data_IF_676675369843
#
_entry.id   IF_676675369843
#
_cell.length_a   1.000
_cell.length_b   1.000
_cell.length_c   1.000
_cell.angle_alpha   90.00
_cell.angle_beta   90.00
_cell.angle_gamma   90.00
#
_symmetry.space_group_name_H-M   'P 1'
#
loop_
_entity.id
_entity.type
_entity.pdbx_description
1 polymer ?
#
# COMPACT_ATOMS: atom_id res chain seq x y z
N UNK A 1 0.04 25.50 -14.92
CA UNK A 1 0.05 24.56 -16.10
C UNK A 1 0.41 23.85 -16.44
N UNK A 2 -0.01 22.11 -16.51
CA UNK A 2 1.37 21.66 -17.60
C UNK A 2 -0.08 21.12 -18.59
N UNK A 3 0.53 21.62 -19.34
CA UNK A 3 -0.36 21.56 -20.99
C UNK A 3 0.54 19.88 -21.43
N UNK A 4 -0.72 19.68 -21.00
CA UNK A 4 -0.59 17.96 -21.81
C UNK A 4 0.11 18.13 -23.31
N UNK A 5 0.81 16.98 -23.86
CA UNK A 5 1.11 17.49 -24.99
C UNK A 5 0.39 16.92 -25.71
N UNK A 6 0.32 17.72 -27.25
CA UNK A 6 -1.27 17.60 -28.02
C UNK A 6 -1.16 16.07 -28.99
N UNK A 7 -1.80 15.75 -29.16
CA UNK A 7 -2.20 14.69 -29.70
C UNK A 7 -1.37 14.39 -31.34
N UNK A 8 -0.72 13.01 -31.19
CA UNK A 8 0.20 12.51 -32.61
C UNK A 8 -0.67 12.67 -33.83
N UNK A 9 -0.32 13.43 -34.66
CA UNK A 9 -1.28 13.44 -36.29
C UNK A 9 -1.60 12.29 -36.86
N UNK A 10 -1.04 11.51 -36.62
CA UNK A 10 -1.85 9.92 -36.51
C UNK A 10 -2.50 9.50 -35.79
N UNK A 11 -2.74 9.74 -34.97
CA UNK A 11 -3.41 9.83 -33.62
C UNK A 11 -4.91 10.02 -34.11
N UNK A 12 -4.52 11.25 -33.91
CA UNK A 12 -5.83 12.42 -34.62
C UNK A 12 -6.36 12.00 -36.11
N UNK A 13 -6.05 11.38 -36.81
CA UNK A 13 -6.38 11.08 -38.09
C UNK A 13 -7.12 9.80 -37.87
N UNK A 14 -6.48 8.78 -37.28
CA UNK A 14 -7.27 7.44 -37.11
C UNK A 14 -8.43 7.95 -36.16
N UNK A 15 -8.55 9.08 -35.15
CA UNK A 15 -9.94 9.00 -34.72
C UNK A 15 -10.86 9.32 -35.84
N UNK A 16 -10.48 10.71 -36.09
CA UNK A 16 -11.07 11.41 -37.27
C UNK A 16 -11.79 9.75 -38.60
N UNK A 17 -11.04 8.82 -39.04
CA UNK A 17 -11.53 8.07 -39.52
C UNK A 17 -12.50 7.05 -39.00
N UNK A 18 -12.81 7.29 -37.69
CA UNK A 18 -13.62 6.53 -36.53
C UNK A 18 -14.76 7.46 -36.17
N UNK A 19 -14.71 8.53 -36.78
CA UNK A 19 -15.78 9.51 -36.46
C UNK A 19 -15.55 10.03 -34.96
N UNK A 20 -14.41 10.12 -34.39
CA UNK A 20 -13.81 10.45 -33.23
C UNK A 20 -13.03 11.54 -33.62
N UNK A 21 -12.80 12.23 -32.28
CA UNK A 21 -12.13 13.86 -32.13
C UNK A 21 -11.02 13.86 -30.89
N UNK A 22 -9.99 13.94 -30.39
CA UNK A 22 -9.63 13.82 -29.32
C UNK A 22 -10.27 14.40 -28.58
N UNK A 23 -10.47 14.55 -27.11
CA UNK A 23 -11.21 15.34 -25.84
C UNK A 23 -9.95 15.37 -24.95
N UNK A 24 -9.50 14.49 -24.68
CA UNK A 24 -8.06 14.91 -23.24
C UNK A 24 -7.74 13.44 -23.31
N UNK A 25 -6.12 13.72 -23.39
CA UNK A 25 -4.82 12.62 -23.39
C UNK A 25 -5.86 12.04 -21.49
N UNK A 26 -4.97 10.86 -21.63
CA UNK A 26 -5.12 9.78 -20.74
C UNK A 26 -3.63 9.07 -19.79
N UNK A 27 -3.34 9.54 -18.76
CA UNK A 27 -1.81 9.35 -18.61
C UNK A 27 -1.19 10.64 -18.84
N UNK A 28 0.06 9.92 -18.66
CA UNK A 28 1.48 11.59 -18.74
C UNK A 28 2.29 10.88 -19.87
N UNK A 29 2.47 9.24 -20.09
CA UNK A 29 3.22 9.28 -21.16
C UNK A 29 2.77 9.06 -22.82
N UNK A 30 1.87 9.72 -22.84
CA UNK A 30 1.14 10.19 -24.32
C UNK A 30 0.91 8.90 -24.89
N UNK A 31 0.78 8.11 -23.97
CA UNK A 31 0.27 7.15 -25.28
C UNK A 31 -1.43 6.30 -24.61
N UNK A 32 -2.13 7.17 -24.42
CA UNK A 32 -3.54 7.28 -23.87
C UNK A 32 -4.20 8.07 -24.31
N UNK A 33 -5.36 7.98 -24.86
CA UNK A 33 -6.23 9.45 -25.29
C UNK A 33 -7.82 8.69 -25.34
N UNK A 34 -8.66 9.67 -24.77
CA UNK A 34 -9.95 9.71 -24.52
C UNK A 34 -10.74 10.54 -25.84
N UNK A 35 -11.27 10.00 -26.20
CA UNK A 35 -12.07 10.47 -27.57
C UNK A 35 -13.42 10.66 -27.39
N UNK A 36 -14.13 11.63 -28.30
CA UNK A 36 -15.75 12.14 -28.36
C UNK A 36 -15.98 12.27 -29.82
N UNK A 37 -17.24 11.38 -30.21
CA UNK A 37 -18.04 11.75 -31.71
C UNK A 37 -17.91 13.10 -31.71
N UNK A 38 -17.81 13.17 -33.31
CA UNK A 38 -17.45 14.40 -34.17
C UNK A 38 -18.51 15.13 -34.16
N UNK A 39 -20.18 13.99 -34.40
CA UNK A 39 -21.45 14.21 -34.61
C UNK A 39 -22.43 13.42 -33.91
N UNK A 40 -23.14 14.68 -33.41
CA UNK A 40 -23.70 13.98 -31.93
C UNK A 40 -23.63 13.66 -30.45
N UNK A 41 -24.00 14.64 -29.68
CA UNK A 41 -23.54 14.52 -28.71
C UNK A 41 -24.00 12.78 -27.24
N UNK A 42 -24.64 12.50 -28.23
CA UNK A 42 -24.76 11.15 -28.02
C UNK A 42 -23.94 9.72 -28.34
N UNK A 43 -22.97 10.39 -29.34
CA UNK A 43 -22.28 9.01 -29.77
C UNK A 43 -21.35 8.59 -28.79
N UNK A 44 -20.79 6.97 -29.11
CA UNK A 44 -20.26 6.55 -27.66
C UNK A 44 -18.76 7.30 -28.33
N UNK A 45 -17.97 7.23 -26.49
CA UNK A 45 -17.35 7.65 -26.52
C UNK A 45 -16.04 6.32 -26.80
N UNK A 46 -15.08 7.09 -27.58
CA UNK A 46 -13.75 5.96 -27.52
C UNK A 46 -12.21 6.20 -26.68
N UNK A 47 -11.68 5.43 -26.63
CA UNK A 47 -9.95 5.10 -25.62
C UNK A 47 -9.37 4.89 -26.57
N UNK A 48 -8.34 5.35 -27.43
CA UNK A 48 -7.15 5.04 -27.94
C UNK A 48 -5.64 4.64 -27.33
N UNK A 49 -5.59 3.84 -27.46
CA UNK A 49 -4.28 3.45 -26.79
C UNK A 49 -3.18 3.04 -27.94
N UNK A 50 -2.16 3.75 -27.45
CA UNK A 50 -1.24 3.67 -28.34
C UNK A 50 0.32 2.32 -27.51
N UNK A 51 0.53 1.59 -28.53
CA UNK A 51 1.45 0.51 -28.09
C UNK A 51 2.89 0.59 -29.34
N UNK A 52 4.13 0.17 -28.50
CA UNK A 52 4.96 0.55 -29.48
C UNK A 52 5.08 -1.14 -29.12
N UNK A 53 5.05 -1.58 -30.30
CA UNK A 53 4.74 -3.31 -30.83
C UNK A 53 6.04 -3.57 -31.63
N UNK A 54 6.72 -4.73 -31.30
CA UNK A 54 7.50 -5.10 -32.62
C UNK A 54 6.84 -5.80 -33.39
N UNK A 55 6.59 -5.83 -34.72
CA UNK A 55 6.19 -6.79 -35.25
C UNK A 55 6.91 -8.19 -35.53
N UNK A 56 5.78 -8.70 -35.27
CA UNK A 56 5.97 -10.46 -35.14
C UNK A 56 5.15 -10.82 -36.12
N UNK A 57 5.25 -12.35 -36.46
CA UNK A 57 4.57 -12.47 -37.22
C UNK A 57 3.12 -13.06 -36.52
N UNK A 58 3.05 -12.61 -35.17
CA UNK A 58 1.93 -13.66 -34.24
C UNK A 58 1.07 -12.12 -34.01
N UNK A 59 1.33 -10.64 -34.01
CA UNK A 59 0.57 -9.75 -34.09
C UNK A 59 -0.38 -9.48 -35.01
N UNK A 60 -0.57 -10.05 -35.91
CA UNK A 60 -1.95 -9.98 -36.69
C UNK A 60 -2.85 -10.71 -36.50
N UNK A 61 -2.72 -12.48 -35.66
CA UNK A 61 -3.17 -12.83 -35.17
C UNK A 61 -3.87 -12.78 -33.50
N UNK A 62 -2.90 -12.10 -32.85
CA UNK A 62 -3.43 -11.25 -31.43
C UNK A 62 -4.50 -10.15 -31.70
N UNK A 63 -3.97 -9.28 -32.50
CA UNK A 63 -5.14 -8.24 -33.06
C UNK A 63 -6.16 -8.57 -33.28
N UNK A 64 -6.41 -9.92 -33.84
CA UNK A 64 -7.82 -10.50 -34.20
C UNK A 64 -8.54 -11.18 -33.28
N UNK A 65 -7.47 -12.23 -32.53
CA UNK A 65 -8.39 -12.84 -31.24
C UNK A 65 -8.87 -11.35 -30.57
N UNK A 66 -7.89 -10.29 -30.19
CA UNK A 66 -8.54 -9.35 -29.30
C UNK A 66 -9.86 -8.70 -29.66
N UNK A 67 -9.93 -8.12 -30.67
CA UNK A 67 -11.55 -7.73 -31.24
C UNK A 67 -12.51 -8.81 -31.35
N UNK A 68 -12.29 -9.92 -31.26
CA UNK A 68 -13.66 -11.01 -31.37
C UNK A 68 -13.77 -10.87 -29.79
N UNK A 69 -13.22 -10.95 -28.86
CA UNK A 69 -13.31 -10.96 -27.36
C UNK A 69 -14.23 -9.79 -26.76
N UNK A 70 -15.76 -10.87 -26.83
CA UNK A 70 -16.55 -9.52 -25.83
C UNK A 70 -17.09 -10.60 -24.55
N UNK A 71 -16.72 -9.49 -23.10
CA UNK A 71 -17.09 -10.19 -22.08
C UNK A 71 -17.71 -8.97 -20.83
N UNK A 72 -18.47 -8.85 -20.54
CA UNK A 72 -19.47 -7.26 -19.99
C UNK A 72 -18.37 -6.79 -19.11
N UNK A 73 -17.18 -7.49 -18.70
CA UNK A 73 -16.50 -6.88 -17.39
C UNK A 73 -14.78 -6.91 -18.26
N UNK A 74 -14.89 -6.58 -19.37
CA UNK A 74 -13.59 -6.84 -20.31
C UNK A 74 -13.95 -5.46 -20.96
N UNK A 75 -12.92 -4.65 -21.09
CA UNK A 75 -13.21 -3.50 -21.91
C UNK A 75 -12.96 -4.21 -23.67
N UNK A 76 -13.85 -3.77 -24.34
CA UNK A 76 -13.90 -4.57 -25.85
C UNK A 76 -13.28 -3.26 -26.97
N UNK A 77 -12.42 -4.53 -27.34
CA UNK A 77 -11.83 -3.78 -28.24
C UNK A 77 -12.16 -3.77 -30.16
N UNK A 78 -12.27 -2.43 -30.35
CA UNK A 78 -13.32 -2.26 -31.74
C UNK A 78 -12.13 -2.78 -32.71
N UNK A 79 -11.05 -1.73 -32.56
CA UNK A 79 -10.37 -2.45 -33.56
C UNK A 79 -8.65 -2.02 -33.22
N UNK A 80 -7.58 -2.89 -33.91
CA UNK A 80 -6.36 -2.49 -33.99
C UNK A 80 -5.79 -2.05 -34.99
N UNK A 81 -5.30 -0.98 -34.86
CA UNK A 81 -4.64 -0.21 -36.31
C UNK A 81 -3.01 -0.21 -36.24
N UNK A 82 -2.71 0.28 -37.24
CA UNK A 82 -1.06 0.52 -37.76
C UNK A 82 -0.97 2.07 -37.47
N UNK A 83 -0.11 2.68 -36.85
CA UNK A 83 0.09 3.73 -36.93
C UNK A 83 1.81 4.04 -36.99
N UNK A 84 1.99 5.32 -37.36
CA UNK A 84 3.49 5.76 -38.00
C UNK A 84 4.38 5.18 -37.12
N UNK A 85 5.91 4.98 -37.54
CA UNK A 85 6.66 4.49 -36.76
C UNK A 85 6.66 3.23 -36.42
N UNK A 86 5.91 2.36 -36.87
CA UNK A 86 5.78 0.81 -35.89
C UNK A 86 4.74 0.51 -34.65
N UNK A 87 4.33 1.54 -35.11
CA UNK A 87 3.75 1.97 -33.31
C UNK A 87 1.82 1.10 -33.75
N UNK A 88 1.09 0.59 -32.82
CA UNK A 88 -0.38 0.46 -32.91
C UNK A 88 -0.90 1.13 -32.30
N UNK A 89 -2.24 1.26 -32.89
CA UNK A 89 -3.42 1.28 -31.93
C UNK A 89 -4.30 0.65 -31.25
N UNK A 90 -4.83 0.23 -30.44
CA UNK A 90 -6.13 -0.50 -30.03
C UNK A 90 -7.20 0.79 -29.42
N UNK A 91 -8.07 0.66 -30.26
CA UNK A 91 -9.55 1.71 -30.50
C UNK A 91 -10.59 0.88 -29.39
N UNK A 92 -10.52 1.43 -28.75
CA UNK A 92 -11.53 0.22 -27.58
C UNK A 92 -12.98 1.59 -27.20
N UNK A 93 -13.93 0.44 -26.94
CA UNK A 93 -15.07 1.68 -25.93
C UNK A 93 -14.74 2.10 -25.06
N UNK A 94 -15.05 3.41 -25.21
CA UNK A 94 -14.55 3.82 -23.34
C UNK A 94 -15.49 3.16 -22.12
N UNK A 95 -14.42 2.69 -21.27
CA UNK A 95 -15.29 2.83 -19.66
C UNK A 95 -15.43 3.63 -19.16
N UNK A 96 -16.69 4.43 -18.37
CA UNK A 96 -16.39 5.33 -17.72
C UNK A 96 -16.57 5.41 -16.05
N UNK A 97 -16.01 5.92 -15.44
CA UNK A 97 -15.38 5.84 -14.03
C UNK A 97 -13.87 5.94 -13.50
N UNK A 98 -13.64 5.88 -12.51
CA UNK A 98 -12.78 5.56 -11.50
C UNK A 98 -11.85 4.82 -11.57
N UNK A 99 -10.97 4.33 -11.53
CA UNK A 99 -10.45 2.81 -11.13
C UNK A 99 -10.28 2.41 -9.69
N UNK A 100 -9.77 1.66 -9.58
CA UNK A 100 -9.41 0.83 -7.98
C UNK A 100 -8.63 1.48 -7.17
N UNK A 101 -7.33 1.76 -8.52
CA UNK A 101 -6.27 2.52 -7.51
C UNK A 101 -7.24 4.26 -7.38
N UNK A 102 -7.58 5.03 -8.16
CA UNK A 102 -8.53 5.89 -7.94
C UNK A 102 -9.32 5.95 -6.16
N UNK A 103 -10.32 4.92 -6.19
CA UNK A 103 -11.24 4.64 -5.52
C UNK A 103 -10.34 4.49 -3.97
N UNK A 104 -8.48 3.78 -4.23
CA UNK A 104 -8.16 3.56 -3.20
C UNK A 104 -7.36 4.73 -2.61
N UNK A 105 -6.96 5.69 -3.23
CA UNK A 105 -6.43 6.99 -3.12
C UNK A 105 -7.07 8.29 -2.49
N UNK A 106 -8.70 7.84 -2.64
CA UNK A 106 -9.43 8.63 -2.07
C UNK A 106 -10.37 8.18 -1.01
N UNK A 107 -10.61 6.93 -0.78
CA UNK A 107 -11.36 6.40 0.35
C UNK A 107 -9.99 5.07 1.28
N UNK A 108 -10.63 4.79 2.60
CA UNK A 108 -10.13 3.78 3.15
C UNK A 108 -9.79 2.22 2.42
N UNK A 109 -9.22 1.02 2.77
CA UNK A 109 -8.98 0.07 1.77
C UNK A 109 -10.63 -0.55 1.77
N UNK A 110 -10.32 -1.46 0.74
CA UNK A 110 -12.05 -2.30 0.61
C UNK A 110 -12.38 -3.46 1.57
N UNK A 111 -13.66 -3.41 1.46
CA UNK A 111 -14.10 -4.49 2.86
C UNK A 111 -13.70 -5.93 1.69
N UNK A 112 -13.78 -6.98 2.49
CA UNK A 112 -14.00 -8.11 1.84
C UNK A 112 -14.97 -8.35 1.17
N UNK A 113 -16.29 -8.27 1.29
CA UNK A 113 -17.15 -7.71 0.28
C UNK A 113 -17.31 -7.33 -0.73
N UNK A 114 -16.42 -6.30 -1.12
CA UNK A 114 -15.75 -5.07 -1.84
C UNK A 114 -15.38 -5.91 -2.48
N UNK A 115 -13.90 -6.86 -2.70
CA UNK A 115 -13.00 -7.18 -3.21
C UNK A 115 -13.81 -8.37 -3.27
N UNK A 116 -15.02 -9.13 -3.06
CA UNK A 116 -15.62 -10.25 -3.66
C UNK A 116 -16.25 -9.66 -4.95
N UNK A 117 -16.99 -8.31 -5.02
CA UNK A 117 -17.42 -7.85 -6.18
C UNK A 117 -16.38 -7.41 -6.98
N UNK A 118 -15.36 -6.96 -7.17
CA UNK A 118 -14.21 -7.20 -7.91
C UNK A 118 -13.59 -8.15 -8.91
N UNK A 119 -13.01 -9.17 -7.36
CA UNK A 119 -12.53 -10.69 -7.71
C UNK A 119 -13.31 -11.59 -8.77
N UNK A 120 -14.38 -11.55 -8.65
CA UNK A 120 -15.35 -12.57 -9.05
C UNK A 120 -15.19 -12.14 -11.31
N UNK A 121 -15.89 -10.36 -11.15
CA UNK A 121 -16.05 -10.30 -12.63
C UNK A 121 -14.77 -10.29 -12.98
N UNK A 122 -13.74 -9.88 -12.09
CA UNK A 122 -12.38 -9.74 -13.07
C UNK A 122 -11.35 -11.09 -13.27
N UNK A 123 -11.66 -12.13 -12.82
CA UNK A 123 -11.56 -13.29 -13.06
C UNK A 123 -12.50 -13.64 -14.04
N UNK A 124 -13.27 -13.60 -14.22
CA UNK A 124 -14.06 -13.73 -15.36
C UNK A 124 -13.91 -13.77 -16.70
N UNK A 125 -13.79 -12.27 -16.69
CA UNK A 125 -12.85 -11.42 -17.84
C UNK A 125 -11.51 -12.18 -17.64
N UNK A 126 -10.28 -12.62 -17.62
CA UNK A 126 -9.55 -13.32 -17.51
C UNK A 126 -9.59 -14.55 -17.83
N UNK A 127 -10.71 -15.13 -17.59
CA UNK A 127 -11.02 -16.85 -17.86
C UNK A 127 -11.58 -16.47 -19.39
N UNK A 128 -12.30 -15.31 -20.36
CA UNK A 128 -12.55 -15.58 -21.42
C UNK A 128 -11.50 -14.55 -22.16
N UNK A 129 -10.69 -14.29 -21.79
CA UNK A 129 -9.31 -14.04 -22.29
C UNK A 129 -8.13 -14.91 -22.37
N UNK A 130 -8.36 -15.60 -21.66
CA UNK A 130 -7.23 -17.05 -21.42
C UNK A 130 -8.14 -18.40 -22.62
N UNK A 131 -9.07 -17.87 -22.73
CA UNK A 131 -9.63 -18.97 -23.33
C UNK A 131 -9.68 -19.18 -24.52
N UNK A 132 -8.96 -17.78 -25.21
CA UNK A 132 -8.41 -17.56 -26.62
C UNK A 132 -7.23 -17.43 -26.89
N UNK A 133 -6.28 -17.96 -25.81
CA UNK A 133 -4.92 -18.50 -25.53
C UNK A 133 -3.96 -16.44 -25.45
N UNK A 134 -4.97 -15.47 -25.10
CA UNK A 134 -4.08 -14.51 -24.77
C UNK A 134 -3.97 -14.05 -22.88
N UNK A 135 -2.91 -13.67 -22.57
CA UNK A 135 -2.91 -13.15 -21.50
C UNK A 135 -3.43 -11.58 -21.30
N UNK A 136 -3.57 -11.07 -20.41
CA UNK A 136 -4.12 -9.51 -20.61
C UNK A 136 -2.67 -9.15 -20.03
N UNK A 137 -1.56 -9.46 -19.34
CA UNK A 137 -0.25 -8.95 -19.30
C UNK A 137 0.10 -7.56 -18.47
N UNK A 138 -1.36 -7.45 -17.79
CA UNK A 138 -0.76 -6.11 -17.30
C UNK A 138 -1.86 -5.95 -15.99
N UNK A 139 -2.35 -7.21 -15.02
CA UNK A 139 -3.60 -6.92 -14.40
C UNK A 139 -3.26 -5.66 -13.13
N UNK A 140 -4.00 -4.93 -12.57
CA UNK A 140 -3.22 -4.14 -11.56
C UNK A 140 -4.69 -2.91 -11.32
N UNK A 141 -4.55 -2.26 -10.00
CA UNK A 141 -5.46 -1.54 -9.70
C UNK A 141 -6.04 -0.34 -10.14
N UNK A 142 -4.84 0.44 -11.43
CA UNK A 142 -5.17 1.36 -11.95
C UNK A 142 -5.84 0.63 -13.46
N UNK A 143 -5.60 -0.49 -13.29
CA UNK A 143 -6.80 -1.36 -14.84
C UNK A 143 -7.86 -1.62 -14.73
N UNK A 144 -8.64 -1.87 -13.60
CA UNK A 144 -10.01 -2.18 -13.18
C UNK A 144 -10.83 -1.25 -12.95
N UNK A 145 -11.68 -0.26 -13.89
CA UNK A 145 -12.54 0.80 -13.79
C UNK A 145 -13.43 0.50 -13.40
N UNK A 146 -14.24 0.94 -11.92
CA UNK A 146 -15.67 0.48 -11.67
C UNK A 146 -16.40 1.66 -12.32
N UNK A 147 -17.36 1.09 -12.80
CA UNK A 147 -18.70 1.50 -13.67
C UNK A 147 -19.48 2.50 -12.79
N UNK A 148 -20.86 3.24 -13.65
CA UNK A 148 -21.68 3.95 -12.09
C UNK A 148 -22.59 2.44 -12.45
N UNK A 149 -22.86 2.13 -10.80
CA UNK A 149 -23.25 1.37 -10.59
C UNK A 149 -22.80 0.11 -9.70
N UNK A 150 -20.91 0.27 -9.42
CA UNK A 150 -20.46 -0.38 -9.14
C UNK A 150 -19.74 -1.11 -9.94
N UNK A 151 -19.86 -1.97 -11.06
CA UNK A 151 -19.50 -2.65 -12.01
C UNK A 151 -18.31 -2.55 -12.70
N UNK A 152 -16.99 -3.57 -12.05
CA UNK A 152 -15.79 -3.17 -12.18
C UNK A 152 -15.48 -4.06 -13.96
N UNK A 153 -14.61 -3.34 -14.23
CA UNK A 153 -14.27 -3.60 -15.68
C UNK A 153 -12.95 -3.34 -15.86
N UNK A 154 -12.04 -4.55 -16.19
CA UNK A 154 -10.44 -4.82 -16.67
C UNK A 154 -10.29 -3.90 -18.09
N UNK A 155 -9.59 -3.31 -18.15
CA UNK A 155 -8.83 -2.50 -19.36
C UNK A 155 -7.47 -2.32 -19.39
N UNK A 156 -7.15 -2.08 -20.78
CA UNK A 156 -5.82 -1.94 -21.09
C UNK A 156 -5.19 -3.02 -21.48
N UNK A 157 -5.52 -3.55 -22.80
CA UNK A 157 -5.03 -4.56 -23.36
C UNK A 157 -3.95 -4.37 -24.42
N UNK A 158 -3.21 -3.71 -24.09
CA UNK A 158 -1.54 -3.33 -24.53
C UNK A 158 -0.74 -4.44 -24.18
N UNK A 159 -0.86 -5.04 -22.96
CA UNK A 159 -0.22 -6.19 -22.80
C UNK A 159 -0.06 -7.01 -23.66
N UNK A 160 -1.70 -7.60 -24.04
CA UNK A 160 -1.94 -8.67 -24.44
C UNK A 160 -1.90 -8.48 -25.93
N UNK A 161 -1.37 -7.01 -26.72
CA UNK A 161 -1.61 -6.67 -27.99
C UNK A 161 0.10 -7.10 -28.08
N UNK A 162 0.80 -6.89 -26.95
CA UNK A 162 2.19 -7.36 -27.13
C UNK A 162 2.82 -8.54 -26.42
N UNK A 163 1.88 -9.32 -26.78
CA UNK A 163 1.94 -10.77 -25.81
C UNK A 163 2.84 -10.93 -24.55
N UNK A 164 2.78 -9.61 -23.53
CA UNK A 164 3.39 -9.89 -22.29
C UNK A 164 2.41 -10.80 -21.71
N UNK A 165 3.36 -11.36 -20.42
CA UNK A 165 2.99 -12.49 -19.51
C UNK A 165 2.14 -13.82 -19.42
N UNK A 166 1.52 -14.05 -18.99
CA UNK A 166 0.98 -15.65 -18.96
C UNK A 166 -0.63 -15.50 -17.87
N UNK A 167 -1.02 -16.52 -18.74
CA UNK A 167 -2.72 -16.98 -17.72
C UNK A 167 -2.42 -16.59 -16.35
N UNK A 168 -1.28 -17.62 -15.57
CA UNK A 168 -0.87 -17.99 -14.48
C UNK A 168 -0.07 -16.71 -13.90
N UNK A 169 0.23 -16.04 -14.90
CA UNK A 169 0.62 -14.12 -14.41
C UNK A 169 -0.23 -13.40 -13.68
N UNK A 170 -1.46 -13.38 -15.07
CA UNK A 170 -2.30 -12.76 -14.67
C UNK A 170 -3.07 -12.86 -13.51
N UNK A 171 -3.50 -14.02 -13.02
CA UNK A 171 -4.04 -14.56 -12.07
C UNK A 171 -3.38 -13.95 -10.74
N UNK A 172 -1.90 -14.33 -10.88
CA UNK A 172 -1.08 -13.94 -9.47
C UNK A 172 -0.97 -12.01 -9.52
N UNK A 173 -1.12 -11.26 -10.53
CA UNK A 173 -1.11 -10.24 -10.70
C UNK A 173 -2.73 -9.72 -10.08
N UNK A 174 -3.86 -10.39 -10.32
CA UNK A 174 -4.88 -9.81 -9.74
C UNK A 174 -5.23 -10.54 -8.33
N UNK A 175 -4.48 -11.48 -7.67
CA UNK A 175 -4.68 -11.55 -6.47
C UNK A 175 -3.49 -11.41 -5.86
N UNK A 176 -2.24 -10.23 -6.61
CA UNK A 176 -1.72 -9.30 -5.62
C UNK A 176 -2.63 -8.18 -5.45
N UNK A 177 -3.05 -7.63 -6.33
CA UNK A 177 -3.95 -6.28 -6.66
C UNK A 177 -5.29 -6.49 -5.58
N UNK A 178 -6.01 -7.83 -5.76
CA UNK A 178 -7.00 -7.80 -4.30
C UNK A 178 -6.61 -7.54 -3.09
N UNK A 179 -5.10 -8.21 -2.41
CA UNK A 179 -4.37 -7.74 -0.96
C UNK A 179 -3.99 -6.66 -1.30
N UNK A 180 -3.33 -5.82 -1.95
CA UNK A 180 -3.08 -4.24 -1.90
C UNK A 180 -4.35 -3.35 -2.18
N UNK A 181 -5.73 -3.85 -2.66
CA UNK A 181 -6.52 -3.39 -2.19
C UNK A 181 -7.66 -3.97 -0.51
N UNK A 182 -6.92 -4.57 0.27
CA UNK A 182 -7.44 -5.21 1.15
C UNK A 182 -6.46 -3.95 2.84
N UNK A 183 -7.22 -4.10 3.89
CA UNK A 183 -6.53 -3.30 4.62
C UNK A 183 -5.04 -4.75 5.09
N UNK A 184 -3.92 -3.99 5.72
CA UNK A 184 -2.86 -4.55 5.74
C UNK A 184 -3.29 -5.83 6.69
N UNK A 185 -2.24 -6.55 6.48
CA UNK A 185 -2.92 -7.96 7.70
C UNK A 185 -2.71 -7.92 9.22
N UNK A 186 -2.05 -6.62 9.51
CA UNK A 186 -1.77 -6.32 10.54
C UNK A 186 -2.88 -5.78 11.03
N UNK A 187 -3.82 -5.33 10.25
CA UNK A 187 -5.19 -4.35 10.85
C UNK A 187 -6.34 -5.72 10.88
N UNK A 188 -6.29 -6.86 9.83
CA UNK A 188 -7.00 -8.00 10.33
C UNK A 188 -6.71 -8.14 11.32
N UNK A 189 -5.56 -8.49 11.68
CA UNK A 189 -5.07 -9.45 12.81
C UNK A 189 -5.74 -8.44 14.53
N UNK A 190 -5.56 -7.29 14.11
CA UNK A 190 -6.33 -6.34 15.31
C UNK A 190 -7.78 -6.10 15.42
N UNK A 191 -8.28 -6.37 14.22
CA UNK A 191 -10.01 -6.97 14.34
C UNK A 191 -10.69 -8.15 15.41
N UNK A 192 -9.54 -8.91 15.77
CA UNK A 192 -10.16 -10.05 16.69
C UNK A 192 -11.05 -10.80 15.93
N UNK A 193 -10.95 -10.96 14.50
CA UNK A 193 -11.42 -12.05 13.72
C UNK A 193 -11.44 -13.32 13.76
N UNK A 194 -12.10 -14.48 14.85
CA UNK A 194 -11.85 -15.84 14.91
C UNK A 194 -12.40 -16.71 13.92
N UNK A 195 -11.55 -17.59 14.21
CA UNK A 195 -12.09 -19.33 13.47
C UNK A 195 -12.43 -19.20 11.84
N UNK A 196 -12.87 -18.13 11.20
CA UNK A 196 -13.04 -18.06 9.90
C UNK A 196 -12.16 -18.08 8.87
N UNK A 197 -11.71 -19.00 7.80
CA UNK A 197 -10.66 -18.43 6.80
C UNK A 197 -11.41 -17.00 6.54
N UNK A 198 -9.91 -16.11 6.30
CA UNK A 198 -10.28 -15.14 6.14
C UNK A 198 -9.63 -14.72 4.60
N UNK A 199 -10.43 -13.89 4.20
CA UNK A 199 -10.58 -13.55 2.90
C UNK A 199 -8.85 -13.48 2.18
N UNK A 200 -8.49 -12.89 3.03
CA UNK A 200 -6.64 -12.36 2.86
C UNK A 200 -6.15 -13.71 2.94
N UNK A 201 -6.51 -14.48 3.78
CA UNK A 201 -5.76 -16.10 3.85
C UNK A 201 -6.03 -16.90 2.31
N UNK A 202 -7.48 -17.33 2.14
CA UNK A 202 -7.78 -17.95 0.81
C UNK A 202 -7.20 -17.14 -0.15
N UNK A 203 -7.21 -15.51 -0.08
CA UNK A 203 -6.31 -15.19 -1.58
C UNK A 203 -5.04 -15.51 -1.49
N UNK A 204 -4.10 -15.33 -0.36
CA UNK A 204 -2.65 -15.58 -0.59
C UNK A 204 -2.57 -17.09 -0.52
N UNK A 205 -2.98 -18.45 -0.20
CA UNK A 205 -3.20 -19.62 -0.41
C UNK A 205 -2.88 -19.56 -2.16
N UNK A 206 -3.91 -18.88 -2.99
CA UNK A 206 -3.65 -18.84 -4.46
C UNK A 206 -2.49 -18.64 -4.82
N UNK A 207 -1.35 -17.77 -4.16
CA UNK A 207 -0.27 -17.39 -5.03
C UNK A 207 0.38 -18.14 -4.59
N UNK A 208 0.74 -19.52 -3.64
CA UNK A 208 1.81 -20.15 -3.64
C UNK A 208 1.16 -21.33 -4.29
N UNK A 209 0.55 -21.83 -5.51
CA UNK A 209 0.08 -22.85 -6.44
C UNK A 209 -0.22 -22.27 -8.17
N UNK A 210 -0.55 -22.65 -8.42
CA UNK A 210 -1.02 -22.16 -10.15
C UNK A 210 -2.32 -22.54 -9.96
N UNK A 211 -3.09 -20.94 -9.52
CA UNK A 211 -4.01 -20.73 -9.51
C UNK A 211 -4.66 -20.39 -10.61
N UNK A 212 -5.92 -20.90 -10.89
CA UNK A 212 -6.96 -20.53 -12.60
C UNK A 212 -8.30 -19.23 -11.90
N UNK A 213 -8.16 -18.61 -12.76
CA UNK A 213 -9.16 -17.84 -12.56
C UNK A 213 -10.32 -18.52 -11.90
N UNK A 214 -10.88 -19.45 -11.77
CA UNK A 214 -12.08 -20.17 -11.32
C UNK A 214 -11.79 -20.11 -10.05
N UNK A 215 -10.01 -20.64 -9.46
CA UNK A 215 -9.94 -20.93 -8.45
C UNK A 215 -10.06 -19.64 -7.31
N UNK A 216 -10.00 -18.62 -7.99
CA UNK A 216 -10.05 -17.36 -7.28
C UNK A 216 -11.38 -16.78 -6.94
N UNK A 217 -12.67 -17.13 -8.02
CA UNK A 217 -13.94 -17.11 -8.18
C UNK A 217 -14.26 -18.02 -6.56
N UNK A 218 -13.89 -19.32 -7.14
CA UNK A 218 -14.68 -20.24 -5.61
C UNK A 218 -13.97 -19.97 -4.15
N UNK A 219 -12.73 -19.33 -4.08
CA UNK A 219 -11.99 -19.05 -2.97
C UNK A 219 -12.89 -17.63 -2.46
N UNK A 220 -12.78 -16.71 -3.10
CA UNK A 220 -13.36 -15.52 -2.55
C UNK A 220 -15.44 -15.75 -2.05
N UNK A 221 -15.55 -16.54 -3.11
CA UNK A 221 -17.51 -16.84 -2.57
C UNK A 221 -17.32 -17.68 -1.29
N UNK A 222 -16.14 -19.08 -1.07
CA UNK A 222 -16.63 -19.60 0.32
C UNK A 222 -16.20 -19.17 1.09
N UNK A 223 -15.80 -17.14 1.31
CA UNK A 223 -15.24 -16.96 2.40
C UNK A 223 -16.30 -15.37 3.11
N UNK A 224 -16.68 -14.78 2.01
CA UNK A 224 -17.36 -13.39 2.11
C UNK A 224 -18.47 -13.27 1.02
N UNK A 225 -19.62 -12.77 1.19
CA UNK A 225 -21.08 -12.26 0.59
C UNK A 225 -20.59 -10.58 -0.32
N UNK A 226 -20.61 -10.67 -1.14
CA UNK A 226 -20.51 -9.67 -2.34
C UNK A 226 -21.21 -8.47 -2.12
N UNK A 227 -20.49 -7.42 -1.62
CA UNK A 227 -21.12 -5.91 -1.24
C UNK A 227 -20.45 -4.65 -2.03
N UNK A 228 -21.54 -3.93 -3.01
CA UNK A 228 -21.42 -2.79 -3.70
C UNK A 228 -19.80 -2.10 -3.36
N UNK A 229 -19.40 -1.91 -4.57
CA UNK A 229 -17.78 -0.77 -4.23
C UNK A 229 -18.56 0.24 -4.09
N UNK A 230 -18.12 1.22 -2.54
CA UNK A 230 -18.31 2.48 -2.84
C UNK A 230 -17.42 3.57 -3.10
N UNK A 231 -17.89 4.18 -4.26
CA UNK A 231 -17.43 4.86 -5.33
C UNK A 231 -17.32 6.45 -4.80
N UNK A 232 -16.59 6.99 -4.14
CA UNK A 232 -16.34 8.31 -3.62
C UNK A 232 -16.90 9.33 -4.49
N UNK A 233 -17.22 10.44 -3.91
CA UNK A 233 -17.74 11.66 -4.78
C UNK A 233 -16.82 11.92 -5.43
N UNK A 234 -17.19 13.01 -7.08
CA UNK A 234 -16.15 13.52 -7.60
C UNK A 234 -15.50 14.26 -7.23
N UNK A 235 -15.90 15.45 -6.10
CA UNK A 235 -14.15 15.99 -5.77
C UNK A 235 -13.34 15.29 -4.84
N UNK A 236 -13.94 14.34 -4.02
CA UNK A 236 -12.58 13.51 -3.55
C UNK A 236 -12.03 12.89 -4.47
N UNK A 237 -12.42 12.25 -5.51
CA UNK A 237 -11.63 11.59 -6.66
C UNK A 237 -11.14 12.82 -7.64
N UNK A 238 -11.10 13.86 -7.34
CA UNK A 238 -10.08 15.12 -7.72
C UNK A 238 -8.72 15.47 -7.26
N UNK A 239 -9.35 15.19 -6.00
CA UNK A 239 -7.99 15.44 -5.16
C UNK A 239 -7.26 14.05 -5.37
N UNK A 240 -7.67 12.88 -5.09
CA UNK A 240 -6.90 11.99 -5.52
C UNK A 240 -5.63 11.73 -6.76
N UNK A 241 -6.85 12.07 -7.65
CA UNK A 241 -6.31 11.48 -9.09
C UNK A 241 -5.38 12.97 -9.73
N UNK A 242 -5.17 13.74 -8.62
CA UNK A 242 -3.90 14.88 -8.45
C UNK A 242 -2.92 14.03 -8.07
N UNK A 243 -2.63 13.60 -6.73
CA UNK A 243 -2.16 12.70 -6.23
C UNK A 243 -1.37 11.22 -6.81
N UNK A 244 -2.55 11.29 -7.73
CA UNK A 244 -2.11 9.70 -8.43
C UNK A 244 -1.72 10.01 -9.64
N UNK A 245 -1.96 11.56 -9.89
CA UNK A 245 -1.93 12.51 -11.40
C UNK A 245 -0.91 13.28 -11.60
N UNK A 246 0.50 12.67 -11.71
CA UNK A 246 1.24 11.41 -12.67
C UNK A 246 1.02 10.73 -13.32
N UNK A 247 -0.81 10.44 -13.42
CA UNK A 247 -1.14 9.81 -14.20
C UNK A 247 -3.15 9.76 -14.28
N UNK A 248 -3.97 10.90 -14.82
CA UNK A 248 -6.01 10.69 -14.86
C UNK A 248 -6.03 11.77 -14.29
N UNK A 249 -6.49 12.77 -15.69
CA UNK A 249 -7.46 13.93 -15.85
C UNK A 249 -8.87 13.32 -15.56
N UNK A 250 -10.01 13.71 -14.84
CA UNK A 250 -11.19 13.60 -14.84
C UNK A 250 -12.17 14.03 -16.63
N UNK A 251 -12.92 13.95 -16.45
CA UNK A 251 -13.68 14.44 -17.68
C UNK A 251 -14.09 15.88 -17.39
N UNK A 252 -14.29 16.47 -18.67
CA UNK A 252 -14.32 18.05 -18.83
C UNK A 252 -16.06 18.54 -18.06
N UNK A 253 -15.50 19.56 -17.21
CA UNK A 253 -16.68 20.32 -16.58
C UNK A 253 -17.10 21.30 -17.80
N UNK A 254 -18.69 21.01 -17.98
CA UNK A 254 -19.23 22.22 -18.82
C UNK A 254 -18.96 23.96 -18.06
N UNK A 255 -18.82 24.49 -19.37
CA UNK A 255 -17.96 26.09 -19.23
C UNK A 255 -18.77 26.69 -18.40
N UNK A 256 -18.53 27.65 -17.01
CA UNK A 256 -18.81 28.53 -16.71
C UNK A 256 -18.72 29.92 -17.16
N UNK A 257 -19.28 30.43 -17.39
CA UNK A 257 -19.25 31.99 -18.26
C UNK A 257 -18.22 33.25 -17.24
N UNK A 258 -17.71 34.10 -18.05
CA UNK A 258 -16.27 34.39 -17.78
C UNK A 258 -16.47 35.18 -16.46
N UNK A 259 -16.16 35.64 -15.71
CA UNK A 259 -15.95 36.55 -15.02
C UNK A 259 -15.29 38.06 -15.45
N UNK A 260 -15.95 39.30 -14.84
CA UNK A 260 -16.21 40.44 -15.28
C UNK A 260 -15.36 41.07 -14.22
N UNK A 261 -14.10 41.71 -14.93
CA UNK A 261 -12.56 42.31 -14.02
C UNK A 261 -13.37 43.95 -13.88
N UNK A 262 -13.43 43.84 -12.54
CA UNK A 262 -12.66 44.79 -12.01
C UNK A 262 -11.37 45.60 -11.31
N UNK A 263 -11.28 46.36 -11.36
CA UNK A 263 -9.87 47.29 -11.65
C UNK A 263 -8.77 47.19 -9.94
N UNK A 264 -7.39 47.06 -10.07
CA UNK A 264 -7.15 47.24 -8.67
C UNK A 264 -6.63 48.72 -8.36
N UNK A 265 -6.14 49.27 -7.57
CA UNK A 265 -5.77 50.33 -6.96
C UNK A 265 -5.26 50.21 -5.09
N UNK A 266 -4.24 50.17 -4.55
CA UNK A 266 -3.32 49.97 -4.28
C UNK A 266 -2.77 50.15 -2.61
N UNK A 267 -1.96 48.77 -2.02
CA UNK A 267 -1.11 48.71 -0.81
C UNK A 267 -1.48 49.76 0.27
N UNK A 268 -1.77 48.93 1.50
CA UNK A 268 -1.19 49.63 2.86
C UNK A 268 -0.67 48.78 3.55
N UNK A 269 0.48 48.67 4.49
CA UNK A 269 1.24 48.06 5.78
C UNK A 269 1.12 48.66 6.76
N UNK A 270 1.91 48.67 8.08
CA UNK A 270 0.84 47.36 8.71
C UNK A 270 0.94 48.66 10.23
N UNK A 271 -0.27 48.66 10.94
CA UNK A 271 -0.41 48.94 12.38
C UNK A 271 -0.67 47.93 13.57
N UNK A 272 0.22 48.14 14.67
CA UNK A 272 -0.02 47.45 15.62
C UNK A 272 -0.91 47.39 16.73
N UNK A 273 -1.82 46.09 17.53
CA UNK A 273 -2.05 46.21 18.78
C UNK A 273 -2.89 45.35 19.37
N UNK A 274 -2.72 44.37 20.23
CA UNK A 274 -2.73 43.85 21.52
C UNK A 274 -4.27 43.50 21.77
N UNK A 275 -3.91 41.94 22.20
CA UNK A 275 -4.91 41.69 23.77
C UNK A 275 -5.92 41.34 23.50
N UNK A 276 -5.85 39.84 23.80
CA UNK A 276 -6.89 38.86 25.01
C UNK A 276 -6.60 37.26 24.43
N UNK A 277 -6.18 36.57 25.25
CA UNK A 277 -6.32 36.44 26.53
C UNK A 277 -5.70 34.85 27.03
N UNK A 278 -4.64 34.63 27.27
CA UNK A 278 -4.67 34.13 29.04
C UNK A 278 -5.78 33.14 29.40
N UNK A 279 -5.30 31.79 28.66
CA UNK A 279 -5.52 30.68 29.56
C UNK A 279 -4.86 29.33 29.23
N UNK A 280 -4.06 28.64 30.08
CA UNK A 280 -2.87 27.51 29.67
C UNK A 280 -1.79 27.93 30.74
N UNK A 281 -1.35 29.08 31.05
CA UNK A 281 -0.45 28.82 31.97
C UNK A 281 0.09 28.32 33.27
N UNK A 282 -1.48 28.11 33.99
CA UNK A 282 -1.03 27.65 34.97
C UNK A 282 -2.00 26.47 35.51
N UNK A 283 -1.40 25.48 34.84
CA UNK A 283 -1.56 23.81 35.08
C UNK A 283 0.01 23.13 35.92
N UNK A 284 1.16 23.96 35.57
CA UNK A 284 2.65 22.90 35.43
C UNK A 284 3.50 23.38 36.86
N UNK A 285 2.75 24.25 37.86
CA UNK A 285 3.44 24.89 38.70
C UNK A 285 2.58 24.38 39.64
N UNK A 286 1.52 23.67 40.04
CA UNK A 286 0.64 23.34 41.25
C UNK A 286 1.52 21.75 41.59
N UNK A 287 2.08 21.25 41.00
CA UNK A 287 2.15 19.29 41.39
C UNK A 287 3.82 19.47 41.54
N UNK A 288 4.79 20.48 41.49
CA UNK A 288 6.40 19.98 42.13
C UNK A 288 6.79 21.29 43.72
N UNK A 289 5.08 21.27 44.44
CA UNK A 289 5.58 22.07 45.93
C UNK A 289 4.65 21.59 47.11
N UNK A 290 4.41 19.94 46.98
CA UNK A 290 3.58 19.45 48.03
C UNK A 290 4.25 18.02 48.37
N UNK A 291 5.78 17.45 48.13
CA UNK A 291 6.43 16.72 48.96
C UNK A 291 7.38 18.01 49.73
N UNK A 292 7.60 18.76 50.00
CA UNK A 292 8.78 19.39 51.26
C UNK A 292 7.44 19.87 52.68
N UNK A 293 7.38 19.56 53.70
CA UNK A 293 7.20 19.59 54.78
C UNK A 293 6.78 19.02 55.30
N UNK A 294 6.85 17.90 56.53
CA UNK A 294 6.41 17.39 57.72
C UNK A 294 7.78 16.61 58.82
N UNK A 295 8.30 17.73 60.18
CA UNK A 295 9.03 17.34 60.51
C UNK A 295 8.90 16.00 61.78
N UNK A 296 10.27 15.78 61.83
CA UNK A 296 10.95 14.45 62.73
C UNK A 296 10.34 13.92 63.75
N UNK A 297 10.22 12.12 64.39
CA UNK A 297 10.44 11.88 65.15
C UNK A 297 11.93 10.87 65.42
N UNK A 298 12.31 10.24 66.18
CA UNK A 298 13.84 9.31 65.63
C UNK A 298 13.51 7.96 65.92
N UNK A 299 14.44 6.80 65.73
CA UNK A 299 14.81 5.94 65.89
C UNK A 299 14.30 4.53 66.44
N UNK A 300 14.26 3.48 65.57
CA UNK A 300 15.06 2.30 66.30
C UNK A 300 15.66 1.76 65.06
N UNK A 301 16.61 1.21 65.29
CA UNK A 301 17.52 0.73 63.93
C UNK A 301 17.38 -0.68 63.94
N UNK A 302 16.99 -1.19 62.40
CA UNK A 302 17.71 -2.65 62.06
C UNK A 302 18.63 -2.57 60.97
N UNK A 303 19.73 -2.68 61.10
CA UNK A 303 20.68 -2.59 59.68
C UNK A 303 20.05 -3.73 58.98
N UNK A 304 20.01 -3.58 58.09
CA UNK A 304 19.46 -4.15 56.82
C UNK A 304 20.61 -3.56 55.89
N UNK A 305 21.35 -4.16 55.15
CA UNK A 305 22.63 -4.38 54.27
C UNK A 305 22.04 -4.00 53.13
N UNK A 306 22.22 -3.04 52.82
CA UNK A 306 21.87 -2.60 50.90
C UNK A 306 22.37 -3.42 49.94
N UNK A 307 21.39 -4.59 49.53
CA UNK A 307 21.63 -5.82 48.10
C UNK A 307 22.02 -4.33 47.37
N UNK A 308 22.94 -4.20 46.29
CA UNK A 308 23.36 -3.44 45.40
C UNK A 308 21.86 -4.04 44.57
N UNK A 309 21.25 -2.91 43.60
CA UNK A 309 20.49 -3.16 42.64
C UNK A 309 20.88 -4.34 41.64
N UNK A 310 20.49 -6.00 41.67
CA UNK A 310 21.21 -6.98 40.35
C UNK A 310 20.48 -6.03 39.54
N UNK A 311 21.11 -6.12 38.30
CA UNK A 311 20.89 -5.38 36.89
C UNK A 311 19.77 -5.66 36.57
N UNK A 312 18.63 -5.80 36.33
CA UNK A 312 17.68 -5.84 35.39
C UNK A 312 17.98 -6.45 34.25
N UNK A 313 16.85 -7.30 33.25
CA UNK A 313 17.22 -7.51 31.94
C UNK A 313 17.74 -6.45 31.30
N UNK A 314 17.02 -5.44 31.55
CA UNK A 314 16.85 -3.76 30.65
C UNK A 314 17.99 -3.55 31.01
N UNK A 315 19.28 -3.39 31.72
CA UNK A 315 20.38 -3.05 31.84
C UNK A 315 21.50 -3.82 31.29
N UNK A 316 21.12 -4.93 30.79
CA UNK A 316 21.93 -6.04 30.11
C UNK A 316 21.67 -5.08 28.97
N UNK A 317 20.46 -5.43 28.86
CA UNK A 317 19.96 -4.84 26.98
C UNK A 317 20.46 -3.46 26.63
N UNK A 318 20.70 -2.26 27.44
CA UNK A 318 21.26 -1.15 27.00
C UNK A 318 22.91 -1.28 27.16
N UNK A 319 23.41 -1.99 27.65
CA UNK A 319 24.45 -2.89 27.74
C UNK A 319 25.33 -3.07 25.91
N UNK A 320 24.32 -4.07 25.52
CA UNK A 320 24.34 -4.78 24.54
C UNK A 320 24.37 -3.94 23.23
N UNK A 321 23.36 -2.77 23.40
CA UNK A 321 23.49 -1.77 22.41
C UNK A 321 24.80 -0.97 21.93
N UNK A 322 25.44 -0.97 22.98
CA UNK A 322 26.70 0.18 23.09
C UNK A 322 27.88 -1.06 22.92
N UNK A 323 27.70 -2.35 22.53
CA UNK A 323 29.02 -3.26 22.62
C UNK A 323 29.05 -3.24 21.15
N UNK A 324 29.53 -2.24 20.03
CA UNK A 324 30.13 -2.44 18.70
C UNK A 324 30.21 -4.15 18.22
N UNK A 325 30.93 -4.95 19.06
CA UNK A 325 31.83 -5.96 18.78
C UNK A 325 30.64 -6.94 18.50
N UNK A 326 29.26 -7.09 19.16
CA UNK A 326 27.98 -8.08 18.88
C UNK A 326 27.03 -7.32 18.59
N UNK A 327 27.13 -7.09 17.22
CA UNK A 327 25.70 -6.99 16.53
C UNK A 327 24.80 -7.45 17.29
N UNK A 328 24.73 -8.89 16.88
CA UNK A 328 24.18 -10.20 16.98
C UNK A 328 23.21 -9.85 18.57
N UNK A 329 24.12 -10.03 19.48
CA UNK A 329 23.30 -9.63 20.85
C UNK A 329 22.68 -8.57 20.79
N UNK A 330 22.80 -7.17 20.17
CA UNK A 330 22.70 -6.26 19.85
C UNK A 330 21.11 -5.98 19.31
N UNK A 331 20.89 -6.66 18.20
CA UNK A 331 19.62 -7.25 17.67
C UNK A 331 18.83 -7.94 18.42
N UNK A 332 19.20 -8.88 19.10
CA UNK A 332 18.56 -9.58 20.41
C UNK A 332 17.95 -8.22 21.17
N UNK A 333 18.40 -7.58 21.55
CA UNK A 333 18.17 -6.56 23.03
C UNK A 333 17.32 -5.47 22.21
N UNK A 334 17.15 -5.01 20.80
CA UNK A 334 16.81 -4.02 19.85
C UNK A 334 15.33 -5.05 19.90
N UNK A 335 15.38 -6.14 19.29
CA UNK A 335 13.85 -6.82 19.54
C UNK A 335 13.10 -6.97 20.49
N UNK A 336 13.71 -6.96 21.70
CA UNK A 336 13.17 -7.19 23.23
C UNK A 336 12.62 -5.62 23.56
N UNK A 337 13.57 -4.62 22.92
CA UNK A 337 13.51 -3.35 23.72
C UNK A 337 12.28 -2.83 22.87
N UNK A 338 12.29 -2.86 21.61
CA UNK A 338 11.35 -2.76 20.44
C UNK A 338 10.04 -3.12 20.61
N UNK A 339 9.64 -4.15 21.50
CA UNK A 339 8.22 -4.96 21.42
C UNK A 339 7.98 -4.40 23.22
N UNK A 340 8.71 -4.11 24.24
CA UNK A 340 8.45 -3.47 25.03
C UNK A 340 7.36 -1.91 25.03
N UNK A 341 8.42 -1.17 23.73
CA UNK A 341 8.23 0.22 24.13
C UNK A 341 6.68 -0.21 23.26
N UNK A 342 6.92 -0.89 22.07
CA UNK A 342 5.40 -0.97 21.14
C UNK A 342 4.43 -1.34 22.45
N UNK A 343 4.26 -2.23 23.22
CA UNK A 343 3.69 -2.38 24.35
C UNK A 343 3.32 -1.40 24.98
N UNK A 344 4.05 -0.63 25.46
CA UNK A 344 3.50 0.57 26.22
C UNK A 344 2.79 1.80 25.27
N UNK A 345 2.67 1.56 24.42
CA UNK A 345 2.68 2.87 22.90
C UNK A 345 3.54 4.01 23.46
N UNK A 346 4.81 3.87 23.44
CA UNK A 346 5.56 4.62 24.15
C UNK A 346 6.38 5.16 22.48
N UNK A 347 6.07 5.87 22.42
CA UNK A 347 6.26 6.39 20.56
C UNK A 347 7.86 7.45 21.03
N UNK A 348 8.68 7.52 22.01
CA UNK A 348 10.03 8.00 22.31
C UNK A 348 10.77 6.95 22.36
N UNK A 349 10.28 5.85 22.89
CA UNK A 349 11.13 4.63 23.05
C UNK A 349 11.22 3.71 22.01
N UNK A 350 10.20 4.03 21.18
CA UNK A 350 10.26 3.38 19.79
C UNK A 350 11.04 3.86 19.05
N UNK A 351 11.21 5.69 18.51
CA UNK A 351 12.14 5.90 18.40
C UNK A 351 13.38 5.75 18.36
N UNK A 352 13.85 6.07 19.75
CA UNK A 352 14.71 5.78 20.13
C UNK A 352 15.79 4.65 20.19
N UNK A 353 15.53 3.40 19.70
CA UNK A 353 15.94 2.52 18.95
C UNK A 353 16.05 2.63 17.40
N UNK A 354 15.96 3.17 16.97
CA UNK A 354 15.66 3.19 15.29
C UNK A 354 16.92 4.60 15.06
N UNK A 355 17.12 4.47 13.83
CA UNK A 355 18.04 5.81 12.76
C UNK A 355 16.68 6.58 12.36
N UNK A 356 16.73 7.97 12.35
CA UNK A 356 15.95 8.79 12.13
C UNK A 356 15.93 9.19 10.90
N UNK A 357 14.77 9.08 10.53
CA UNK A 357 14.28 9.03 9.50
C UNK A 357 14.52 7.74 8.10
N UNK A 358 15.09 6.78 8.67
CA UNK A 358 15.28 5.19 8.16
C UNK A 358 13.29 4.43 7.82
N UNK A 359 13.77 3.32 7.34
CA UNK A 359 12.81 2.73 6.56
C UNK A 359 11.88 2.59 8.10
N UNK A 360 12.64 1.62 9.13
CA UNK A 360 12.27 0.68 9.79
C UNK A 360 11.18 2.05 11.10
N UNK A 361 12.19 3.17 11.22
CA UNK A 361 11.94 4.53 11.74
C UNK A 361 10.40 5.00 11.34
N UNK A 362 9.92 5.00 9.50
CA UNK A 362 9.02 5.39 9.21
C UNK A 362 7.63 4.29 9.28
N UNK A 363 7.97 2.84 9.39
CA UNK A 363 7.23 2.29 9.73
C UNK A 363 6.07 2.08 11.18
N UNK A 364 7.32 2.68 12.05
CA UNK A 364 7.44 2.44 13.32
C UNK A 364 6.62 3.75 13.88
N UNK A 365 6.48 4.47 13.29
CA UNK A 365 5.77 5.58 14.10
C UNK A 365 4.50 5.29 13.39
N UNK A 366 4.29 5.19 11.99
CA UNK A 366 2.82 4.48 11.57
C UNK A 366 2.37 3.47 12.40
N UNK A 367 3.15 2.65 12.71
CA UNK A 367 2.11 1.43 13.96
C UNK A 367 1.64 2.30 14.94
N UNK A 368 2.82 3.04 15.61
CA UNK A 368 2.12 4.09 17.19
C UNK A 368 1.10 4.73 16.80
N UNK A 369 1.13 5.53 15.78
CA UNK A 369 -0.33 6.38 15.44
C UNK A 369 -1.05 5.53 14.75
N UNK A 370 -1.26 4.24 14.32
CA UNK A 370 -1.92 3.21 14.50
C UNK A 370 -3.00 2.93 15.30
N UNK A 371 -1.95 2.75 16.85
CA UNK A 371 -2.98 2.41 17.73
C UNK A 371 -3.59 2.89 17.98
N UNK A 372 -3.28 4.53 18.65
CA UNK A 372 -4.64 5.39 18.77
C UNK A 372 -4.39 5.20 20.44
N UNK A 373 -3.28 4.57 20.82
CA UNK A 373 -3.60 4.92 22.65
C UNK A 373 -3.93 3.63 23.00
N UNK A 374 -4.03 2.54 22.24
CA UNK A 374 -4.06 1.24 22.70
C UNK A 374 -2.33 0.29 23.04
N UNK A 375 -2.45 -0.28 24.24
CA UNK A 375 -1.33 -0.75 24.78
C UNK A 375 -1.29 -2.10 24.89
N UNK A 376 -0.39 -2.88 25.26
CA UNK A 376 -0.35 -4.12 25.52
C UNK A 376 0.01 -4.50 26.90
N UNK A 377 -0.98 -5.50 27.59
CA UNK A 377 -0.14 -5.39 28.97
C UNK A 377 0.10 -8.13 28.60
N UNK A 378 1.53 -7.75 29.41
CA UNK A 378 1.79 -9.03 29.05
C UNK A 378 2.90 -9.44 27.66
N UNK A 379 3.11 -8.34 26.46
CA UNK A 379 3.53 -8.71 25.67
C UNK A 379 5.28 -8.75 26.09
N UNK A 380 5.35 -9.76 25.07
CA UNK A 380 7.08 -10.24 25.77
C UNK A 380 7.82 -10.73 23.94
N UNK A 381 8.42 -10.63 23.29
CA UNK A 381 9.42 -10.76 22.47
C UNK A 381 10.34 -11.92 22.64
N UNK A 382 10.29 -12.96 22.92
CA UNK A 382 11.40 -14.12 23.32
C UNK A 382 12.49 -14.10 21.78
N UNK A 383 13.04 -14.19 21.87
CA UNK A 383 14.02 -14.48 20.56
C UNK A 383 14.71 -15.37 21.19
N UNK A 384 14.58 -16.50 19.99
CA UNK A 384 15.12 -17.61 19.87
C UNK A 384 16.24 -18.38 19.10
N UNK A 385 16.79 -17.30 17.83
CA UNK A 385 17.85 -17.46 17.63
C UNK A 385 18.55 -16.04 16.63
N UNK A 386 19.61 -15.82 16.71
CA UNK A 386 20.61 -14.65 16.22
C UNK A 386 21.65 -15.08 15.29
N UNK A 387 21.99 -14.43 14.10
CA UNK A 387 22.75 -14.99 12.84
C UNK A 387 22.89 -13.54 12.58
N UNK A 388 24.08 -12.78 12.76
CA UNK A 388 24.93 -12.02 11.89
C UNK A 388 24.86 -12.56 9.92
N UNK A 389 24.27 -12.23 9.43
CA UNK A 389 24.22 -12.85 7.93
C UNK A 389 25.18 -11.72 7.04
N UNK A 390 25.61 -10.64 7.05
CA UNK A 390 26.92 -9.83 6.41
C UNK A 390 26.89 -8.69 6.93
N UNK A 391 27.08 -7.80 5.85
CA UNK A 391 27.24 -6.19 5.93
C UNK A 391 26.75 -5.79 4.36
N UNK A 392 25.87 -4.67 4.55
CA UNK A 392 25.45 -3.89 3.30
C UNK A 392 26.44 -3.26 2.92
N UNK A 393 26.39 -2.98 1.09
CA UNK A 393 27.34 -1.52 0.84
C UNK A 393 27.76 -0.48 1.58
N UNK A 394 27.06 0.20 2.31
CA UNK A 394 26.90 0.97 3.43
C UNK A 394 27.65 0.70 4.37
N UNK A 395 27.87 -0.31 4.82
CA UNK A 395 28.57 -0.59 6.36
C UNK A 395 27.45 -0.49 6.94
N UNK A 396 26.11 -0.88 6.94
CA UNK A 396 24.96 -1.07 8.01
C UNK A 396 25.09 -3.09 8.31
N UNK A 397 24.92 -3.09 9.54
CA UNK A 397 25.23 -4.93 9.70
C UNK A 397 23.90 -5.17 9.39
N UNK A 398 23.90 -6.72 8.83
CA UNK A 398 22.67 -7.08 8.63
C UNK A 398 22.46 -8.69 9.81
N UNK A 399 21.46 -8.96 9.93
CA UNK A 399 21.85 -9.63 11.33
C UNK A 399 19.94 -10.03 11.26
N UNK A 400 19.79 -11.59 11.19
CA UNK A 400 18.69 -12.59 11.28
C UNK A 400 18.66 -12.58 12.42
N UNK A 401 17.10 -12.37 12.86
CA UNK A 401 16.46 -12.68 14.20
C UNK A 401 14.86 -13.79 14.17
N UNK A 402 15.10 -14.65 14.79
CA UNK A 402 13.77 -15.58 14.80
C UNK A 402 13.09 -15.24 16.42
N UNK A 403 12.03 -14.63 16.44
CA UNK A 403 11.51 -14.67 17.78
C UNK A 403 9.96 -14.91 17.24
N UNK A 404 9.52 -15.48 19.11
CA UNK A 404 8.23 -15.44 19.36
C UNK A 404 7.92 -14.09 20.20
N UNK A 405 6.10 -14.15 20.16
CA UNK A 405 5.38 -12.85 20.88
C UNK A 405 4.59 -13.42 21.57
N UNK A 406 4.37 -13.68 22.92
CA UNK A 406 4.12 -13.97 23.98
C UNK A 406 2.54 -13.75 24.03
N UNK A 407 1.57 -14.67 24.66
CA UNK A 407 0.20 -14.37 24.38
C UNK A 407 -0.08 -12.91 25.29
N UNK A 408 -0.68 -12.22 25.19
CA UNK A 408 -1.17 -10.70 25.76
C UNK A 408 -2.63 -10.47 25.99
N UNK A 409 -2.50 -9.06 26.61
CA UNK A 409 -3.84 -8.68 26.48
C UNK A 409 -3.58 -7.37 26.03
N UNK A 410 -4.42 -6.42 24.73
CA UNK A 410 -4.21 -5.33 24.13
C UNK A 410 -5.34 -4.96 25.31
N UNK A 411 -5.36 -3.20 25.86
CA UNK A 411 -5.94 -2.24 26.29
C UNK A 411 -6.79 -1.36 25.09
N UNK A 412 -7.40 -0.97 24.49
CA UNK A 412 -7.96 -0.07 23.46
C UNK A 412 -7.92 1.81 24.95
N UNK A 413 -7.75 2.53 23.85
CA UNK A 413 -7.99 3.92 24.62
C UNK A 413 -9.54 3.80 25.10
N UNK A 414 -10.11 3.27 24.98
CA UNK A 414 -11.63 3.11 25.62
C UNK A 414 -11.36 2.69 26.82
N UNK A 415 -10.07 1.72 27.03
CA UNK A 415 -10.36 0.65 27.92
C UNK A 415 -10.81 -0.76 27.97
N UNK A 416 -11.53 -0.87 26.52
CA UNK A 416 -11.93 -2.40 26.15
C UNK A 416 -10.59 -3.39 26.03
N UNK A 417 -10.51 -4.83 26.62
CA UNK A 417 -9.64 -5.55 26.40
C UNK A 417 -9.88 -6.65 25.86
N UNK A 418 -9.00 -6.85 25.13
CA UNK A 418 -8.72 -8.08 23.88
C UNK A 418 -7.72 -9.26 24.36
N UNK A 419 -8.08 -10.64 24.49
CA UNK A 419 -6.61 -11.46 24.54
C UNK A 419 -6.37 -11.89 23.18
N UNK A 420 -4.82 -11.79 22.80
CA UNK A 420 -4.36 -11.53 21.99
C UNK A 420 -3.46 -12.96 22.18
N UNK A 421 -3.33 -14.17 21.12
CA UNK A 421 -2.64 -15.61 21.96
C UNK A 421 -1.29 -15.19 21.30
N UNK A 422 -0.11 -16.59 21.57
CA UNK A 422 1.16 -15.99 21.50
C UNK A 422 1.02 -16.04 19.66
N UNK A 423 2.44 -15.51 19.55
CA UNK A 423 2.75 -15.98 17.80
C UNK A 423 3.48 -16.40 17.87
N UNK A 424 3.60 -17.53 16.07
CA UNK A 424 4.30 -18.58 15.42
C UNK A 424 5.85 -17.76 15.36
N UNK A 425 6.78 -18.54 15.32
CA UNK A 425 8.03 -18.05 15.61
C UNK A 425 8.51 -17.43 13.83
N UNK A 426 9.04 -16.10 13.87
CA UNK A 426 9.24 -15.99 12.79
C UNK A 426 10.69 -14.52 12.49
N UNK A 427 11.08 -15.42 11.59
CA UNK A 427 12.44 -14.95 11.26
C UNK A 427 12.14 -13.80 10.01
N UNK A 428 12.97 -12.77 10.78
CA UNK A 428 13.18 -11.78 9.88
C UNK A 428 14.87 -10.92 9.58
N UNK A 429 15.21 -10.41 8.51
CA UNK A 429 16.51 -9.77 8.64
C UNK A 429 16.50 -8.26 9.49
N UNK A 430 17.29 -7.85 10.10
CA UNK A 430 17.66 -6.46 10.93
C UNK A 430 18.66 -5.80 10.08
N UNK A 431 18.68 -5.24 9.28
CA UNK A 431 19.79 -4.21 9.02
C UNK A 431 19.61 -2.75 10.01
N UNK A 432 21.28 -2.89 10.74
CA UNK A 432 21.61 -2.17 12.31
C UNK A 432 23.03 -1.23 11.73
N UNK A 433 22.72 -0.29 12.25
CA UNK A 433 23.66 1.27 11.80
C UNK A 433 24.07 1.23 13.04
N UNK A 434 25.32 1.73 13.23
CA UNK A 434 25.98 1.99 14.09
C UNK A 434 25.89 3.51 14.38
N UNK A 435 25.31 4.03 15.93
CA UNK A 435 25.44 5.97 15.88
C UNK A 435 26.31 5.65 17.10
N UNK A 436 26.61 6.99 17.50
CA UNK A 436 27.23 7.66 18.97
C UNK A 436 26.69 7.12 19.82
N UNK A 437 25.22 6.99 19.67
CA UNK A 437 24.37 6.19 20.87
C UNK A 437 24.35 4.76 21.06
N UNK A 438 24.65 4.37 20.13
CA UNK A 438 25.08 2.58 19.84
C UNK A 438 24.30 2.25 18.92
N UNK A 439 23.88 0.78 18.59
CA UNK A 439 22.89 0.04 17.23
C UNK A 439 21.80 0.74 17.29
N UNK A 440 21.44 1.12 16.27
CA UNK A 440 20.51 1.21 15.97
C UNK A 440 19.58 0.43 14.72
N UNK A 441 18.16 0.73 14.76
CA UNK A 441 17.35 -0.65 13.61
C UNK A 441 17.52 0.77 12.36
N UNK A 442 18.11 0.64 11.11
CA UNK A 442 17.80 0.72 9.67
C UNK A 442 16.28 0.48 8.84
N UNK A 443 16.57 -0.95 8.93
CA UNK A 443 15.64 -1.47 8.05
C UNK A 443 15.70 -2.98 8.68
N UNK A 444 14.31 -3.57 8.38
CA UNK A 444 13.33 -4.57 8.50
C UNK A 444 13.28 -5.37 7.21
N UNK A 445 13.91 -6.53 7.08
CA UNK A 445 13.44 -7.52 5.74
C UNK A 445 12.99 -8.67 5.95
N UNK A 446 12.40 -9.00 4.92
CA UNK A 446 12.20 -10.85 5.04
C UNK A 446 13.83 -11.34 4.60
N UNK A 447 13.94 -12.65 5.59
CA UNK A 447 15.26 -12.91 5.24
C UNK A 447 15.29 -13.65 3.95
N UNK A 448 16.73 -13.32 3.12
CA UNK A 448 16.49 -13.87 1.94
C UNK A 448 16.90 -15.09 1.80
N UNK A 449 16.03 -15.81 1.14
CA UNK A 449 16.04 -17.34 0.56
C UNK A 449 17.12 -18.13 -0.08
N UNK A 450 18.20 -18.02 0.70
CA UNK A 450 19.25 -18.64 0.26
C UNK A 450 18.85 -20.05 -0.45
N UNK A 451 19.44 -19.78 -2.05
CA UNK A 451 19.25 -20.90 -3.27
C UNK A 451 20.07 -22.49 -2.51
N UNK A 452 18.98 -23.04 -2.60
CA UNK A 452 19.84 -24.81 -2.37
C UNK A 452 20.70 -24.97 -2.71
N UNK A 453 22.17 -25.08 -1.91
CA UNK A 453 22.87 -25.54 -1.96
C UNK A 453 23.38 -26.42 -2.89
N UNK A 454 24.15 -25.85 -4.05
CA UNK A 454 24.53 -27.09 -5.10
C UNK A 454 25.11 -28.48 -4.31
N UNK A 455 24.53 -29.49 -5.37
CA UNK A 455 24.75 -30.76 -4.40
C UNK A 455 25.98 -30.73 -5.54
N UNK A 456 27.24 -31.37 -4.62
CA UNK A 456 28.22 -31.63 -5.13
C UNK A 456 28.41 -33.35 -5.66
N UNK A 457 28.47 -33.90 -7.01
CA UNK A 457 29.22 -34.78 -7.26
C UNK A 457 30.09 -35.72 -6.24
N UNK A 458 29.33 -36.86 -5.73
CA UNK A 458 30.37 -37.89 -5.55
C UNK A 458 30.76 -39.06 -6.59
N UNK A 459 31.98 -39.17 -5.61
CA UNK A 459 33.13 -39.60 -7.02
C UNK A 459 32.61 -41.06 -7.24
#
# INVERSE_FOLDING_TARGET
MHTAAPPPDDVTRLLHAHGARVASPVGTDGSWWLARPVEGEDGPWLEVLVADVPVDATLATRAGLLTGVEHPHLARVLAVEPLDAGRVALVCEHVPGPTLAAVRAARPPLADGEVVTVAVPVAQALAALHATGLAHGAVGADRVVVRPGGVPVLVDLRGSLRGLGTATGDVHRLVASLLGLMPPLDAHLAAGLEDAVRLRDALEALLRGRATPQDVVDAVFAVATPEPVQVPEPDELAGAAVALGTGRSGLPRPAAPAPVVPRRAPRRRPWVAVAAGLAVVLAVVAGALLVRALPDRPARAAVATASSPTPGPAADDATRLTDQGDPAAAAAALTRLRAAALAAADAAGVAGLEVPGSPAHVADADLVARLAGARSEGLVAEVSAVRATGTTPEGDVRVEVTSTTSAHVRVASSGERTDVPAGEARTVELVLRWTPEGWRVQDVREPDVASPAATAPRP
#
